data_IF_851859626504
#
_entry.id   IF_851859626504
#
_cell.length_a   1.000
_cell.length_b   1.000
_cell.length_c   1.000
_cell.angle_alpha   90.00
_cell.angle_beta   90.00
_cell.angle_gamma   90.00
#
_symmetry.space_group_name_H-M   'P 1'
#
loop_
_entity.id
_entity.type
_entity.pdbx_description
1 polymer ?
#
# COMPACT_ATOMS: atom_id res chain seq x y z
N UNK A 1 -17.61 26.12 30.31
CA UNK A 1 -18.59 26.29 29.32
C UNK A 1 -20.00 25.43 28.93
N UNK A 2 -20.92 26.09 29.74
CA UNK A 2 -22.16 25.83 30.27
C UNK A 2 -22.71 25.69 28.99
N UNK A 3 -22.88 23.94 28.24
CA UNK A 3 -23.53 23.51 26.82
C UNK A 3 -24.92 23.91 27.67
N UNK A 4 -25.38 25.37 26.46
CA UNK A 4 -26.70 25.62 26.46
C UNK A 4 -27.58 24.38 25.62
N UNK A 5 -28.15 23.49 26.21
CA UNK A 5 -29.00 22.86 25.51
C UNK A 5 -29.78 22.95 24.84
N UNK A 6 -29.77 23.16 23.68
CA UNK A 6 -30.62 23.83 22.79
C UNK A 6 -32.10 22.45 22.38
N UNK A 7 -33.37 23.45 23.30
CA UNK A 7 -34.34 22.38 23.01
C UNK A 7 -35.28 22.54 21.95
N UNK A 8 -36.31 21.75 21.20
CA UNK A 8 -37.18 21.90 20.10
C UNK A 8 -38.16 21.06 20.96
N UNK A 9 -38.73 21.89 20.18
CA UNK A 9 -40.60 21.93 21.11
C UNK A 9 -41.19 20.48 19.78
N UNK A 10 -42.17 19.56 20.35
CA UNK A 10 -42.27 18.36 19.45
C UNK A 10 -43.41 18.96 18.76
N UNK A 11 -43.77 18.84 17.05
CA UNK A 11 -44.69 19.71 16.82
C UNK A 11 -46.35 18.81 16.44
N UNK A 12 -46.06 17.60 16.96
CA UNK A 12 -47.20 16.57 17.76
C UNK A 12 -47.48 16.75 18.87
N UNK A 13 -47.02 16.47 19.78
CA UNK A 13 -47.49 16.68 21.21
C UNK A 13 -46.84 17.90 22.39
N UNK A 14 -46.51 19.01 20.92
CA UNK A 14 -46.06 20.03 21.92
C UNK A 14 -45.15 20.19 23.31
N UNK A 15 -44.61 18.95 23.31
CA UNK A 15 -43.48 18.68 24.57
C UNK A 15 -42.06 19.05 23.83
N UNK A 16 -41.42 19.90 25.08
CA UNK A 16 -39.94 20.44 24.58
C UNK A 16 -39.28 19.26 25.14
N UNK A 17 -38.13 19.59 24.40
CA UNK A 17 -36.93 17.85 24.76
C UNK A 17 -35.77 18.61 23.74
N UNK A 18 -34.35 18.15 24.07
CA UNK A 18 -33.06 18.24 23.95
C UNK A 18 -33.66 18.05 22.25
N UNK A 19 -32.91 18.88 21.42
CA UNK A 19 -32.57 19.07 20.29
C UNK A 19 -31.45 17.56 19.54
N UNK A 20 -30.37 17.19 20.65
CA UNK A 20 -29.87 15.89 19.58
C UNK A 20 -30.59 15.00 19.75
N UNK A 21 -31.69 14.61 20.35
CA UNK A 21 -32.44 13.23 20.34
C UNK A 21 -33.24 13.40 18.89
N UNK A 22 -32.81 12.56 18.40
CA UNK A 22 -33.75 12.05 16.55
C UNK A 22 -34.74 11.64 16.87
N UNK A 23 -35.50 11.23 18.11
CA UNK A 23 -37.02 10.97 18.15
C UNK A 23 -37.50 11.93 19.56
N UNK A 24 -39.14 12.70 19.59
CA UNK A 24 -39.50 12.97 20.73
C UNK A 24 -39.82 12.02 21.55
N UNK A 25 -39.04 12.12 22.89
CA UNK A 25 -39.00 10.86 23.77
C UNK A 25 -41.21 10.66 24.31
N UNK A 26 -41.41 11.94 24.33
CA UNK A 26 -43.10 11.75 24.69
C UNK A 26 -43.97 11.03 23.57
N UNK A 27 -43.59 11.34 22.17
CA UNK A 27 -44.55 10.74 21.53
C UNK A 27 -43.73 9.90 19.75
N UNK A 28 -42.69 9.75 19.77
CA UNK A 28 -41.43 8.61 18.96
C UNK A 28 -41.69 10.07 17.87
N UNK A 29 -42.20 10.79 17.46
CA UNK A 29 -41.90 11.69 16.35
C UNK A 29 -40.95 11.91 15.80
N UNK A 30 -40.68 12.19 14.65
CA UNK A 30 -39.22 12.16 14.14
C UNK A 30 -38.97 13.76 14.67
N UNK A 31 -37.32 13.66 15.30
CA UNK A 31 -36.90 15.39 15.18
C UNK A 31 -35.95 14.90 14.11
N UNK A 32 -35.65 16.53 13.38
CA UNK A 32 -35.01 16.58 11.58
C UNK A 32 -33.50 16.60 12.39
N UNK A 33 -33.44 17.45 13.30
CA UNK A 33 -31.72 18.01 13.50
C UNK A 33 -31.18 17.10 14.57
N UNK A 34 -31.87 16.16 15.56
CA UNK A 34 -31.05 15.01 16.10
C UNK A 34 -31.09 14.05 14.86
N UNK A 35 -31.67 13.81 13.60
CA UNK A 35 -31.72 12.80 12.71
C UNK A 35 -30.33 12.99 11.93
N UNK A 36 -30.62 14.31 11.40
CA UNK A 36 -29.28 15.16 10.67
C UNK A 36 -28.17 14.71 11.53
N UNK A 37 -27.99 15.24 12.58
CA UNK A 37 -26.50 14.70 13.15
C UNK A 37 -26.04 13.77 13.43
N UNK A 38 -27.13 12.73 13.55
CA UNK A 38 -26.95 11.21 13.60
C UNK A 38 -26.59 10.29 12.58
N UNK A 39 -26.82 11.23 11.07
CA UNK A 39 -26.76 11.23 9.37
C UNK A 39 -25.08 11.74 9.35
N UNK A 40 -24.98 12.78 9.59
CA UNK A 40 -23.90 12.80 9.40
C UNK A 40 -22.84 12.40 10.29
N UNK A 41 -22.79 12.10 11.29
CA UNK A 41 -21.95 11.48 12.18
C UNK A 41 -21.78 9.65 11.44
N UNK A 42 -22.52 9.08 11.25
CA UNK A 42 -22.51 8.16 9.97
C UNK A 42 -21.97 8.22 9.02
N UNK A 43 -22.48 9.32 7.67
CA UNK A 43 -21.28 9.20 7.18
C UNK A 43 -20.16 9.62 6.97
N UNK A 44 -19.68 10.08 8.56
CA UNK A 44 -17.93 10.80 8.62
C UNK A 44 -17.47 9.08 9.24
N UNK A 45 -17.96 8.03 9.94
CA UNK A 45 -17.67 6.84 10.11
C UNK A 45 -17.32 6.06 8.85
N UNK A 46 -18.31 6.10 7.30
CA UNK A 46 -18.44 5.49 6.82
C UNK A 46 -16.84 6.37 5.66
N UNK A 47 -16.61 7.04 5.88
CA UNK A 47 -15.43 7.79 5.22
C UNK A 47 -14.33 7.60 5.85
N UNK A 48 -14.27 7.08 7.04
CA UNK A 48 -13.49 6.35 7.56
C UNK A 48 -13.18 5.20 7.50
N UNK A 49 -13.99 4.64 6.98
CA UNK A 49 -14.02 3.05 6.79
C UNK A 49 -13.17 2.69 5.59
N UNK A 50 -13.71 3.69 4.71
CA UNK A 50 -13.43 3.65 3.02
C UNK A 50 -11.87 4.07 3.16
N UNK A 51 -11.59 5.41 4.07
CA UNK A 51 -10.14 5.59 4.07
C UNK A 51 -9.20 4.41 3.96
N UNK A 52 -9.54 3.17 5.37
CA UNK A 52 -9.10 2.55 5.64
C UNK A 52 -8.54 1.54 5.12
N UNK A 53 -10.08 1.08 4.21
CA UNK A 53 -9.78 0.06 3.41
C UNK A 53 -8.70 0.25 2.07
N UNK A 54 -8.76 1.59 1.55
CA UNK A 54 -7.98 2.00 0.54
C UNK A 54 -6.52 2.18 1.03
N UNK A 55 -6.00 2.17 2.06
CA UNK A 55 -4.98 2.28 3.01
C UNK A 55 -3.89 0.88 3.20
N UNK A 56 -5.30 -0.04 3.42
CA UNK A 56 -5.17 -1.47 3.61
C UNK A 56 -4.66 -2.00 2.17
N UNK A 57 -4.95 -1.55 1.33
CA UNK A 57 -5.22 -2.42 -0.18
C UNK A 57 -3.41 -1.46 -0.88
N UNK A 58 -3.05 0.04 -0.53
CA UNK A 58 -1.84 -0.16 -0.54
C UNK A 58 -0.75 -0.30 -0.11
N UNK A 59 -0.84 -1.37 0.91
CA UNK A 59 0.31 -1.40 1.53
C UNK A 59 0.52 -3.49 1.27
N UNK A 60 -0.84 -4.01 1.04
CA UNK A 60 -0.78 -5.09 0.33
C UNK A 60 -0.03 -5.36 -1.12
N UNK A 61 -0.47 -3.88 -2.05
CA UNK A 61 -0.02 -4.02 -3.87
C UNK A 61 1.50 -3.64 -3.26
N UNK A 62 1.90 -2.96 -2.34
CA UNK A 62 3.78 -2.61 -2.25
C UNK A 62 4.45 -3.57 -2.40
N UNK A 63 3.88 -4.49 -1.30
CA UNK A 63 4.35 -5.44 -0.63
C UNK A 63 4.58 -7.08 -2.02
N UNK A 64 3.54 -7.25 -2.63
CA UNK A 64 3.26 -7.76 -3.37
C UNK A 64 4.58 -7.25 -4.85
N UNK A 65 4.38 -6.15 -4.88
CA UNK A 65 5.32 -5.61 -6.04
C UNK A 65 6.83 -5.70 -5.60
N UNK A 66 7.46 -5.69 -4.00
CA UNK A 66 8.27 -5.69 -3.59
C UNK A 66 8.85 -7.43 -4.27
N UNK A 67 8.61 -7.91 -3.62
CA UNK A 67 8.21 -9.66 -3.85
C UNK A 67 8.58 -9.95 -5.03
N UNK A 68 8.01 -9.51 -6.38
CA UNK A 68 8.09 -9.45 -7.48
C UNK A 68 9.42 -8.52 -7.99
N UNK A 69 9.78 -7.79 -7.83
CA UNK A 69 10.92 -6.93 -8.01
C UNK A 69 11.85 -7.97 -7.77
N UNK A 70 12.24 -8.00 -6.16
CA UNK A 70 13.10 -9.23 -5.79
C UNK A 70 13.80 -10.56 -6.86
N UNK A 71 12.20 -10.80 -7.08
CA UNK A 71 12.87 -12.39 -7.86
C UNK A 71 13.55 -11.72 -9.46
N UNK A 72 12.94 -10.83 -10.02
CA UNK A 72 13.28 -10.34 -10.90
C UNK A 72 14.27 -10.43 -11.26
N UNK A 73 15.34 -9.35 -9.91
CA UNK A 73 16.48 -8.84 -9.88
C UNK A 73 17.58 -10.29 -9.78
N UNK A 74 16.76 -11.22 -8.35
CA UNK A 74 17.64 -12.24 -8.93
C UNK A 74 17.82 -13.11 -9.78
N UNK A 75 17.11 -12.98 -10.64
CA UNK A 75 16.44 -13.59 -12.33
C UNK A 75 18.07 -13.22 -12.84
N UNK A 76 17.63 -11.89 -12.88
CA UNK A 76 18.82 -10.98 -13.95
C UNK A 76 20.49 -11.07 -13.44
N UNK A 77 20.75 -10.98 -11.88
CA UNK A 77 22.10 -11.46 -10.95
C UNK A 77 22.63 -12.75 -11.59
N UNK A 78 21.80 -13.61 -11.49
CA UNK A 78 22.05 -15.48 -12.32
C UNK A 78 22.60 -14.93 -13.60
N UNK A 79 21.63 -14.65 -14.68
CA UNK A 79 22.07 -14.46 -15.89
C UNK A 79 23.40 -13.83 -16.41
N UNK A 80 23.71 -12.92 -15.53
CA UNK A 80 24.71 -11.52 -15.53
C UNK A 80 25.98 -12.56 -15.01
N UNK A 81 25.84 -13.71 -13.86
CA UNK A 81 26.67 -14.28 -13.00
C UNK A 81 27.40 -15.33 -14.46
N UNK A 82 25.91 -15.93 -15.20
CA UNK A 82 26.58 -17.03 -15.61
C UNK A 82 27.12 -16.74 -17.49
N UNK A 83 26.96 -15.52 -17.70
CA UNK A 83 27.78 -15.00 -18.85
C UNK A 83 29.33 -14.40 -18.53
N UNK A 84 29.34 -14.18 -17.25
CA UNK A 84 30.61 -13.52 -16.52
C UNK A 84 31.73 -14.82 -16.49
N UNK A 85 30.93 -16.22 -16.39
CA UNK A 85 31.71 -17.38 -16.24
C UNK A 85 32.26 -17.49 -17.43
N UNK A 86 31.10 -17.53 -18.57
CA UNK A 86 31.75 -18.26 -19.78
C UNK A 86 32.81 -17.75 -20.09
N UNK A 87 32.73 -16.20 -20.28
CA UNK A 87 33.92 -14.87 -20.44
C UNK A 87 35.26 -15.07 -19.98
N UNK A 88 34.65 -15.59 -18.58
CA UNK A 88 35.86 -15.99 -17.38
C UNK A 88 36.51 -17.18 -18.09
N UNK A 89 36.48 -18.02 -18.49
CA UNK A 89 36.58 -19.27 -19.06
C UNK A 89 37.47 -19.08 -20.57
N UNK A 90 36.75 -18.53 -21.41
CA UNK A 90 37.33 -18.36 -22.83
C UNK A 90 38.66 -17.29 -23.02
N UNK A 91 38.33 -16.73 -21.80
CA UNK A 91 39.81 -15.23 -21.84
C UNK A 91 41.10 -16.98 -21.22
N UNK A 92 40.71 -17.45 -20.43
CA UNK A 92 41.62 -18.14 -19.50
C UNK A 92 42.17 -19.56 -20.81
N UNK A 93 41.59 -19.80 -21.91
CA UNK A 93 41.58 -21.04 -23.09
C UNK A 93 42.17 -20.14 -23.72
N UNK A 94 42.20 -18.75 -24.58
CA UNK A 94 42.50 -17.83 -25.26
C UNK A 94 44.19 -17.75 -24.27
N UNK A 95 44.64 -17.55 -23.41
CA UNK A 95 45.74 -17.09 -22.93
C UNK A 95 46.58 -18.30 -22.81
N UNK A 96 46.47 -19.61 -22.43
CA UNK A 96 47.17 -20.42 -22.55
C UNK A 96 47.10 -20.76 -24.24
N UNK A 97 46.70 -20.79 -25.01
CA UNK A 97 46.53 -21.27 -26.38
C UNK A 97 48.28 -20.06 -26.98
N UNK A 98 48.19 -18.92 -26.62
CA UNK A 98 48.62 -17.57 -27.19
C UNK A 98 50.22 -18.12 -26.13
N UNK A 99 50.26 -18.54 -25.02
CA UNK A 99 51.80 -18.78 -23.93
C UNK A 99 52.07 -19.73 -24.49
N UNK A 100 51.38 -21.31 -25.36
CA UNK A 100 52.33 -22.21 -25.81
C UNK A 100 52.79 -21.63 -26.87
N UNK A 101 51.69 -21.07 -28.16
CA UNK A 101 52.48 -20.25 -28.89
C UNK A 101 53.72 -19.79 -28.75
N UNK A 102 53.77 -18.99 -27.83
CA UNK A 102 54.87 -17.98 -27.27
C UNK A 102 56.07 -18.75 -27.64
N UNK A 103 55.86 -19.99 -26.38
CA UNK A 103 56.67 -20.94 -26.01
C UNK A 103 57.39 -21.25 -27.15
N UNK A 104 56.66 -21.81 -27.96
CA UNK A 104 57.29 -22.69 -29.42
C UNK A 104 58.14 -21.66 -30.09
N UNK A 105 58.25 -20.65 -30.20
CA UNK A 105 58.50 -19.62 -31.22
C UNK A 105 59.60 -19.53 -30.62
N UNK A 106 60.00 -19.08 -29.32
CA UNK A 106 61.40 -18.75 -28.84
C UNK A 106 61.87 -19.53 -28.78
N UNK A 107 61.66 -21.40 -28.71
CA UNK A 107 62.60 -21.93 -29.05
C UNK A 107 63.07 -22.55 -30.28
N UNK A 108 62.09 -22.39 -31.33
CA UNK A 108 62.71 -22.54 -32.68
C UNK A 108 63.63 -21.40 -33.16
N UNK A 109 63.63 -20.26 -32.39
CA UNK A 109 65.08 -19.40 -32.69
C UNK A 109 65.99 -19.43 -32.00
N UNK A 110 66.20 -20.11 -31.17
CA UNK A 110 67.51 -20.68 -30.46
C UNK A 110 67.44 -21.76 -30.42
#
# INVERSE_FOLDING_TARGET
MSDMKKTVTCKYCSAEYPEELANCPYCGNANFYGQEKIYMQRMSQIRKRLASLAYIDKKIILKEILKIAGITAAVIAVIIAVIFTIISIDKNNYSKQINEMRGNIINEIQ
#
